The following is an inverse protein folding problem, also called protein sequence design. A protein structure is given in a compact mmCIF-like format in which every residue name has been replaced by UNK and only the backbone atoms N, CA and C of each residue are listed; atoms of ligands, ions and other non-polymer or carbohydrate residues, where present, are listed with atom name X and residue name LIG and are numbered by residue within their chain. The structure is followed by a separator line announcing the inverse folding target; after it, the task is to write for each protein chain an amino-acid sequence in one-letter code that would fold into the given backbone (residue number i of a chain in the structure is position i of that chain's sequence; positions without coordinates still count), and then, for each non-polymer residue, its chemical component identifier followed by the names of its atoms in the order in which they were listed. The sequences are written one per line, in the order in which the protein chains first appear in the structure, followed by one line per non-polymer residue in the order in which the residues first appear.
data_IF_076334846108
#
_entry.id   IF_076334846108
#
_cell.length_a   1.000
_cell.length_b   1.000
_cell.length_c   1.000
_cell.angle_alpha   90.00
_cell.angle_beta   90.00
_cell.angle_gamma   90.00
#
_symmetry.space_group_name_H-M   'P 1'
#
loop_
_entity.id
_entity.type
_entity.pdbx_description
1 polymer ?
#
# COMPACT_ATOMS: atom_id res chain seq x y z
N UNK A 1 -45.98 39.25 -29.33
CA UNK A 1 -45.70 40.80 -28.99
C UNK A 1 -44.41 40.42 -29.18
N UNK A 2 -43.88 40.23 -30.51
CA UNK A 2 -42.45 39.61 -31.05
C UNK A 2 -41.06 40.71 -30.23
N UNK A 3 -40.06 39.96 -30.27
CA UNK A 3 -39.04 40.84 -30.07
C UNK A 3 -37.90 40.05 -30.82
N UNK A 4 -37.51 40.24 -32.48
CA UNK A 4 -36.47 39.43 -33.07
C UNK A 4 -35.20 40.73 -32.86
N UNK A 5 -34.26 39.92 -32.59
CA UNK A 5 -32.72 41.11 -32.74
C UNK A 5 -31.60 39.84 -32.57
N UNK A 6 -31.14 39.54 -33.55
CA UNK A 6 -29.43 39.85 -34.16
C UNK A 6 -28.63 38.89 -33.78
N UNK A 7 -28.37 38.00 -34.49
CA UNK A 7 -26.83 37.38 -34.93
C UNK A 7 -26.42 38.54 -35.02
N UNK A 8 -24.86 38.51 -34.85
CA UNK A 8 -24.06 39.28 -35.18
C UNK A 8 -22.38 38.46 -34.62
N UNK A 9 -22.30 37.33 -35.65
CA UNK A 9 -21.01 36.42 -35.87
C UNK A 9 -19.97 37.48 -35.69
N UNK A 10 -18.60 36.91 -34.91
CA UNK A 10 -17.20 37.20 -34.96
C UNK A 10 -16.62 35.67 -34.87
N UNK A 11 -16.26 35.70 -36.01
CA UNK A 11 -15.03 34.68 -36.76
C UNK A 11 -13.57 34.94 -35.61
N UNK A 12 -13.93 34.23 -34.52
CA UNK A 12 -12.49 33.82 -33.74
C UNK A 12 -11.58 32.78 -34.51
N UNK A 13 -10.58 33.07 -34.79
CA UNK A 13 -8.98 32.18 -35.15
C UNK A 13 -9.00 31.69 -34.37
N UNK A 14 -8.86 29.77 -34.07
CA UNK A 14 -8.88 29.24 -33.23
C UNK A 14 -7.02 28.81 -33.64
N UNK A 15 -6.29 29.98 -33.37
CA UNK A 15 -4.61 29.74 -33.30
C UNK A 15 -4.66 27.89 -32.73
N UNK A 16 -3.74 27.49 -33.86
CA UNK A 16 -3.16 25.99 -32.90
C UNK A 16 -2.25 26.04 -32.66
N UNK A 17 -1.94 26.40 -31.36
CA UNK A 17 -0.46 26.32 -30.65
C UNK A 17 -0.54 24.64 -30.64
N UNK A 18 0.25 24.46 -31.26
CA UNK A 18 1.43 23.19 -30.92
C UNK A 18 2.27 23.07 -30.32
N UNK A 19 1.74 22.60 -28.64
CA UNK A 19 2.75 22.18 -27.50
C UNK A 19 3.43 20.79 -27.94
N UNK A 20 5.26 21.21 -28.20
CA UNK A 20 5.64 20.08 -27.53
C UNK A 20 5.35 19.25 -26.53
N UNK A 21 5.31 18.14 -26.46
CA UNK A 21 5.03 17.68 -25.23
C UNK A 21 6.88 17.61 -24.44
N UNK A 22 6.59 18.24 -23.78
CA UNK A 22 7.90 18.40 -22.47
C UNK A 22 7.94 17.32 -21.78
N UNK A 23 9.44 17.06 -22.45
CA UNK A 23 9.82 15.45 -22.27
C UNK A 23 10.34 15.54 -20.98
N UNK A 24 10.21 14.83 -19.80
CA UNK A 24 10.03 14.63 -18.78
C UNK A 24 11.32 14.21 -18.38
N UNK A 25 12.04 14.90 -17.53
CA UNK A 25 13.48 14.72 -17.41
C UNK A 25 13.44 13.21 -16.84
N UNK A 26 14.44 12.26 -17.72
CA UNK A 26 14.89 10.95 -17.15
C UNK A 26 15.33 11.20 -15.93
N UNK A 27 14.95 10.29 -14.95
CA UNK A 27 15.81 10.06 -13.09
C UNK A 27 17.18 9.68 -13.80
N UNK A 28 18.25 10.68 -12.90
CA UNK A 28 19.43 10.00 -12.81
C UNK A 28 19.85 8.98 -13.00
N UNK A 29 20.32 8.25 -13.69
CA UNK A 29 20.69 7.09 -14.02
C UNK A 29 22.13 6.30 -12.74
N UNK A 30 21.19 6.14 -11.83
CA UNK A 30 22.42 5.88 -10.57
C UNK A 30 23.15 4.73 -11.10
N UNK A 31 24.68 5.06 -11.41
CA UNK A 31 25.63 4.11 -11.40
C UNK A 31 26.11 3.29 -10.34
N UNK A 32 25.85 2.33 -10.28
CA UNK A 32 26.38 1.21 -9.07
C UNK A 32 27.65 0.91 -9.48
N UNK A 33 28.79 1.60 -9.25
CA UNK A 33 30.38 1.60 -9.40
C UNK A 33 30.12 -0.19 -8.11
N UNK A 34 30.43 -1.22 -9.02
CA UNK A 34 30.63 -2.56 -8.01
C UNK A 34 30.42 -3.53 -9.00
N UNK A 35 31.74 -4.25 -9.17
CA UNK A 35 31.99 -5.05 -10.29
C UNK A 35 31.27 -6.42 -10.10
N UNK A 36 30.24 -6.35 -11.17
CA UNK A 36 29.53 -7.31 -11.01
C UNK A 36 29.73 -8.49 -11.20
N UNK A 37 30.49 -8.64 -12.76
CA UNK A 37 31.20 -10.01 -13.04
C UNK A 37 31.83 -10.85 -12.53
N UNK A 38 32.35 -10.09 -10.94
CA UNK A 38 33.55 -11.30 -10.32
C UNK A 38 32.63 -11.91 -9.36
N UNK A 39 31.23 -11.79 -9.36
CA UNK A 39 30.05 -12.32 -8.38
C UNK A 39 29.57 -13.47 -9.03
N UNK A 40 29.23 -13.36 -10.46
CA UNK A 40 28.65 -14.19 -11.07
C UNK A 40 29.63 -15.86 -10.93
N UNK A 41 30.59 -15.88 -11.34
CA UNK A 41 31.80 -16.97 -11.43
C UNK A 41 31.44 -17.78 -10.18
N UNK A 42 30.98 -17.32 -8.99
CA UNK A 42 30.76 -18.25 -7.69
C UNK A 42 29.38 -18.86 -7.12
N UNK A 43 28.56 -18.62 -8.00
CA UNK A 43 27.61 -19.27 -7.74
C UNK A 43 26.59 -18.96 -6.61
N UNK A 44 27.21 -18.05 -5.71
CA UNK A 44 26.30 -17.33 -4.94
C UNK A 44 25.20 -16.52 -5.15
N UNK A 45 24.00 -16.74 -4.98
CA UNK A 45 22.71 -15.78 -5.13
C UNK A 45 22.40 -15.80 -3.74
N UNK A 46 23.46 -15.03 -3.54
CA UNK A 46 22.96 -13.69 -2.47
C UNK A 46 22.02 -12.92 -2.93
N UNK A 47 20.77 -12.74 -2.87
CA UNK A 47 19.95 -11.34 -2.60
C UNK A 47 21.06 -10.30 -2.30
N UNK A 48 21.06 -9.32 -3.52
CA UNK A 48 22.14 -7.99 -3.31
C UNK A 48 21.17 -6.50 -2.73
N UNK A 49 20.16 -7.65 -1.94
CA UNK A 49 19.46 -6.54 -0.69
C UNK A 49 20.00 -6.46 0.28
N UNK A 50 21.61 -5.98 1.03
CA UNK A 50 21.65 -5.87 2.24
C UNK A 50 20.84 -5.21 2.87
N UNK A 51 19.54 -5.56 4.39
CA UNK A 51 18.83 -4.84 4.24
C UNK A 51 19.50 -3.35 4.47
N UNK A 52 19.17 -2.09 4.46
CA UNK A 52 20.04 -0.98 4.43
C UNK A 52 19.28 -0.24 5.68
N UNK A 53 18.25 -1.42 7.06
CA UNK A 53 17.96 -1.09 8.33
C UNK A 53 18.62 -2.15 9.33
N UNK A 54 20.01 -2.53 8.82
CA UNK A 54 20.48 -3.30 10.63
C UNK A 54 20.44 -1.85 11.27
N UNK A 55 19.79 -0.86 11.49
CA UNK A 55 19.93 -0.57 13.44
C UNK A 55 19.25 -1.66 14.22
N UNK A 56 20.00 -2.24 15.03
CA UNK A 56 19.55 -3.39 16.04
C UNK A 56 17.96 -2.30 17.01
N UNK A 57 16.88 -2.76 15.86
CA UNK A 57 15.61 -2.16 16.42
C UNK A 57 15.33 -2.24 17.70
N UNK A 58 14.86 -1.53 18.46
CA UNK A 58 14.18 -1.51 20.14
C UNK A 58 13.30 -2.95 19.66
N UNK A 59 13.52 -3.83 20.49
CA UNK A 59 13.01 -4.51 20.37
C UNK A 59 11.06 -4.46 20.28
N UNK A 60 10.13 -4.64 19.93
CA UNK A 60 9.03 -4.00 19.26
C UNK A 60 8.49 -4.65 20.99
N UNK A 61 7.22 -3.63 21.44
CA UNK A 61 6.61 -4.19 22.10
C UNK A 61 5.38 -4.56 21.83
N UNK A 62 4.77 -5.34 22.76
CA UNK A 62 3.49 -6.45 21.87
C UNK A 62 2.29 -5.47 21.76
N UNK A 63 1.65 -5.53 20.95
CA UNK A 63 0.38 -5.11 20.78
C UNK A 63 -1.02 -4.94 22.15
N UNK A 64 -1.46 -4.00 22.41
CA UNK A 64 -2.82 -3.92 22.94
C UNK A 64 -4.00 -4.66 22.00
N UNK A 65 -3.69 -4.09 21.10
CA UNK A 65 -4.92 -4.69 19.69
C UNK A 65 -4.23 -4.71 19.04
N UNK A 66 -4.84 -5.66 18.03
CA UNK A 66 -4.91 -5.80 16.69
C UNK A 66 -5.80 -5.58 15.84
N UNK A 67 -5.59 -4.56 14.77
CA UNK A 67 -7.05 -4.53 13.78
C UNK A 67 -6.85 -5.12 12.60
N UNK A 68 -7.22 -6.16 12.22
CA UNK A 68 -7.05 -6.97 11.57
C UNK A 68 -7.97 -6.22 9.91
N UNK A 69 -7.71 -6.03 9.00
CA UNK A 69 -8.26 -5.29 7.94
C UNK A 69 -7.99 -6.40 6.65
N UNK A 70 -8.72 -6.66 6.43
CA UNK A 70 -9.41 -8.17 5.58
C UNK A 70 -10.04 -7.92 4.33
N UNK A 71 -9.16 -8.59 3.09
CA UNK A 71 -9.95 -9.04 2.10
C UNK A 71 -10.33 -10.38 2.13
N UNK A 72 -11.69 -10.98 2.00
CA UNK A 72 -12.05 -12.13 2.66
C UNK A 72 -11.95 -13.29 0.70
N UNK A 73 -11.56 -12.16 -0.03
CA UNK A 73 -11.92 -12.66 -1.55
C UNK A 73 -10.46 -13.19 -1.88
N UNK A 74 -9.26 -12.51 -1.16
CA UNK A 74 -7.88 -12.92 -0.82
C UNK A 74 -7.67 -14.52 -1.33
N UNK A 75 -6.68 -14.74 -2.15
CA UNK A 75 -6.22 -15.79 -2.41
C UNK A 75 -7.03 -16.77 -2.63
N UNK A 76 -7.36 -16.90 -3.87
CA UNK A 76 -8.82 -18.48 -3.72
C UNK A 76 -9.67 -18.14 -2.73
N UNK A 77 -10.12 -17.05 -2.33
CA UNK A 77 -11.05 -17.03 -1.20
C UNK A 77 -10.55 -17.22 0.14
N UNK A 78 -9.58 -17.87 0.46
CA UNK A 78 -8.97 -17.79 1.93
C UNK A 78 -8.77 -16.55 2.77
N UNK A 79 -8.92 -15.71 2.66
CA UNK A 79 -8.73 -14.49 3.07
C UNK A 79 -9.34 -14.68 4.84
N UNK A 80 -10.75 -15.16 4.26
CA UNK A 80 -11.20 -14.66 5.86
C UNK A 80 -10.70 -16.03 6.50
N UNK A 81 -10.54 -17.17 6.21
CA UNK A 81 -10.07 -18.66 7.15
C UNK A 81 -8.88 -18.01 7.85
N UNK A 82 -7.46 -17.27 6.72
CA UNK A 82 -6.91 -17.31 7.40
C UNK A 82 -6.98 -16.05 8.55
N UNK A 83 -7.55 -15.04 8.25
CA UNK A 83 -7.81 -13.93 9.29
C UNK A 83 -8.86 -14.61 10.83
N UNK A 84 -9.85 -15.65 10.32
CA UNK A 84 -10.41 -16.08 11.74
C UNK A 84 -9.94 -17.06 12.39
N UNK A 85 -8.62 -17.70 11.45
CA UNK A 85 -7.27 -18.47 12.62
C UNK A 85 -6.48 -17.51 13.18
N UNK A 86 -5.71 -16.54 12.21
CA UNK A 86 -4.91 -15.61 13.14
C UNK A 86 -5.62 -14.95 14.24
N UNK A 87 -6.88 -14.55 14.43
CA UNK A 87 -7.09 -14.09 15.35
C UNK A 87 -7.70 -14.55 16.86
N UNK A 88 -7.94 -15.57 16.47
CA UNK A 88 -7.58 -17.05 17.60
C UNK A 88 -6.52 -17.12 18.56
N UNK A 89 -5.36 -17.26 17.33
CA UNK A 89 -4.01 -17.10 17.68
C UNK A 89 -3.98 -15.97 18.94
N UNK A 90 -4.05 -14.77 18.18
CA UNK A 90 -3.95 -13.68 19.23
C UNK A 90 -4.93 -12.99 20.26
N UNK A 91 -5.95 -13.77 20.28
CA UNK A 91 -6.98 -13.65 21.75
C UNK A 91 -6.65 -14.81 22.55
N UNK A 92 -5.49 -15.55 21.97
CA UNK A 92 -5.69 -17.06 23.22
C UNK A 92 -4.09 -16.53 23.98
N UNK A 93 -3.61 -15.51 22.92
CA UNK A 93 -2.30 -14.74 23.65
C UNK A 93 -2.37 -13.17 24.68
N UNK A 94 -4.16 -13.49 24.81
CA UNK A 94 -4.54 -12.02 25.42
C UNK A 94 -4.29 -10.55 24.82
N UNK A 95 -4.46 -10.60 23.11
CA UNK A 95 -4.44 -9.74 22.31
C UNK A 95 -5.87 -9.49 22.33
N UNK A 96 -6.32 -8.07 22.03
CA UNK A 96 -7.53 -7.45 21.53
C UNK A 96 -7.49 -7.66 20.26
N UNK A 97 -9.05 -8.30 19.56
CA UNK A 97 -8.77 -8.14 18.15
C UNK A 97 -10.00 -7.63 17.44
N UNK A 98 -9.83 -6.72 16.77
CA UNK A 98 -10.89 -6.38 15.73
C UNK A 98 -10.52 -6.68 14.39
N UNK A 99 -11.71 -7.72 13.92
CA UNK A 99 -11.35 -7.80 12.52
C UNK A 99 -12.17 -6.98 11.09
N UNK A 100 -11.86 -6.55 10.29
CA UNK A 100 -12.52 -5.38 9.14
C UNK A 100 -12.50 -6.24 8.43
N UNK A 101 -13.68 -6.46 7.59
CA UNK A 101 -13.72 -7.43 5.85
C UNK A 101 -14.39 -6.33 4.93
N UNK A 102 -13.65 -6.17 3.68
CA UNK A 102 -14.28 -5.92 2.77
C UNK A 102 -15.08 -6.46 2.05
N UNK A 103 -16.61 -5.35 1.93
CA UNK A 103 -17.37 -6.14 1.13
C UNK A 103 -17.27 -5.82 -0.97
N UNK A 104 -16.17 -5.34 -1.16
CA UNK A 104 -15.93 -4.73 -2.23
C UNK A 104 -14.08 -4.14 -2.59
N UNK A 105 -13.75 -4.19 -3.80
CA UNK A 105 -12.73 -3.43 -4.42
C UNK A 105 -12.46 -2.26 -3.68
N UNK A 106 -11.53 -1.45 -3.11
CA UNK A 106 -11.61 -0.23 -2.85
C UNK A 106 -11.52 0.05 -1.45
N UNK A 107 -12.75 -0.91 -0.65
CA UNK A 107 -13.49 -0.63 0.58
C UNK A 107 -12.64 -0.40 1.77
N UNK A 108 -11.31 -1.16 1.49
CA UNK A 108 -10.22 -1.04 2.72
C UNK A 108 -9.95 0.35 2.74
N UNK A 109 -10.25 1.17 1.60
CA UNK A 109 -9.11 2.81 1.75
C UNK A 109 -10.64 3.44 2.45
N UNK A 110 -11.77 3.07 2.68
CA UNK A 110 -12.90 3.59 3.53
C UNK A 110 -12.60 3.33 5.14
N UNK A 111 -12.60 1.78 5.33
CA UNK A 111 -12.53 1.26 6.69
C UNK A 111 -11.38 1.61 7.08
N UNK A 112 -9.89 1.82 6.37
CA UNK A 112 -8.47 2.74 6.95
C UNK A 112 -8.87 4.09 7.26
N UNK A 113 -9.27 4.73 6.38
CA UNK A 113 -9.25 5.92 6.17
C UNK A 113 -10.40 6.36 7.73
N UNK A 114 -11.34 5.53 8.19
CA UNK A 114 -12.30 5.69 9.46
C UNK A 114 -11.67 5.13 10.51
N UNK A 115 -10.99 3.92 10.48
CA UNK A 115 -10.34 3.66 11.52
C UNK A 115 -9.99 4.38 12.88
N UNK A 116 -10.31 4.24 14.01
CA UNK A 116 -9.79 4.52 15.35
C UNK A 116 -8.64 3.54 15.62
N UNK A 117 -6.99 4.42 15.48
CA UNK A 117 -6.15 3.74 15.86
C UNK A 117 -5.22 4.35 17.19
N UNK A 118 -4.76 3.75 18.33
CA UNK A 118 -4.55 4.31 19.18
C UNK A 118 -3.42 3.95 19.29
N UNK A 119 -1.99 4.60 20.40
CA UNK A 119 -1.30 4.13 20.72
C UNK A 119 -0.66 2.86 21.26
N UNK A 120 0.51 2.24 20.31
CA UNK A 120 0.32 0.56 20.95
C UNK A 120 -0.36 -0.35 20.24
N UNK A 121 -1.65 0.32 19.22
CA UNK A 121 -2.35 -0.69 18.40
C UNK A 121 -1.57 -1.02 16.94
N UNK A 122 -1.55 -2.09 16.47
CA UNK A 122 -1.06 -3.03 15.57
C UNK A 122 -2.13 -2.56 14.43
N UNK A 123 -1.77 -2.20 13.41
CA UNK A 123 -2.91 -2.12 11.75
C UNK A 123 -1.88 -4.11 10.95
N UNK A 124 -2.98 -5.02 10.39
CA UNK A 124 -2.48 -5.64 10.03
C UNK A 124 -3.45 -6.39 9.06
N UNK A 125 -2.41 -6.01 7.76
CA UNK A 125 -3.11 -6.58 6.57
C UNK A 125 -3.26 -8.08 5.91
N UNK A 126 -4.71 -8.17 6.01
CA UNK A 126 -4.59 -9.66 5.33
C UNK A 126 -4.96 -9.98 4.31
N UNK A 127 -4.32 -10.06 3.20
CA UNK A 127 -4.31 -9.93 1.38
C UNK A 127 -2.96 -10.14 0.82
N UNK A 128 -3.36 -9.89 -0.02
CA UNK A 128 -2.00 -9.20 -1.21
C UNK A 128 -1.78 -7.85 -1.40
N UNK A 129 -0.92 -7.59 -2.12
CA UNK A 129 -0.09 -6.27 -2.16
C UNK A 129 -1.47 -5.24 -2.24
N UNK A 130 -2.27 -5.29 -2.94
CA UNK A 130 -3.19 -4.58 -3.68
C UNK A 130 -4.23 -4.21 -2.31
N UNK A 131 -4.42 -5.65 -1.44
CA UNK A 131 -5.24 -5.05 0.07
C UNK A 131 -4.02 -3.81 1.10
N UNK A 132 -3.08 -4.31 0.72
CA UNK A 132 -1.92 -3.78 1.72
C UNK A 132 -2.22 -2.09 1.41
N UNK A 133 -1.91 -1.95 -0.15
CA UNK A 133 -1.86 -1.05 -0.59
C UNK A 133 -2.92 -0.01 -0.78
N UNK A 134 -4.68 -0.48 -0.60
CA UNK A 134 -5.58 -0.05 0.12
C UNK A 134 -5.87 0.80 1.32
N UNK A 135 -5.26 0.04 2.04
CA UNK A 135 -5.25 0.21 3.93
C UNK A 135 -4.64 0.87 3.80
N UNK A 136 -3.05 1.82 3.33
CA UNK A 136 -2.11 2.70 3.40
C UNK A 136 -2.53 3.95 2.58
N UNK A 137 -2.99 3.76 1.77
CA UNK A 137 -4.22 4.50 1.17
C UNK A 137 -4.83 5.56 1.81
N UNK A 138 -5.78 4.27 2.77
CA UNK A 138 -6.85 5.30 3.88
C UNK A 138 -6.07 5.87 4.46
N UNK A 139 -5.29 5.29 5.56
CA UNK A 139 -4.23 5.71 6.40
C UNK A 139 -3.71 7.28 6.12
N UNK A 140 -3.21 7.26 5.21
CA UNK A 140 -2.95 8.69 4.28
C UNK A 140 -3.63 9.57 4.49
N UNK A 141 -4.59 9.51 4.35
CA UNK A 141 -5.86 10.47 4.11
C UNK A 141 -5.77 10.71 5.39
N UNK A 142 -5.82 10.60 6.32
CA UNK A 142 -6.59 10.95 7.83
C UNK A 142 -5.20 11.84 8.26
N UNK A 143 -4.01 11.34 8.56
CA UNK A 143 -2.79 11.96 9.31
C UNK A 143 -1.03 11.31 8.28
N UNK A 144 -0.79 11.82 7.33
CA UNK A 144 0.50 11.32 6.76
C UNK A 144 1.48 11.52 7.73
N UNK A 145 1.82 12.33 8.60
CA UNK A 145 2.49 12.18 10.52
C UNK A 145 2.50 11.06 11.10
N UNK A 146 1.65 10.60 11.43
CA UNK A 146 1.23 9.28 12.43
C UNK A 146 2.02 8.27 12.29
N UNK A 147 2.79 8.34 13.31
CA UNK A 147 3.60 6.78 13.18
C UNK A 147 3.08 5.52 13.88
N UNK A 148 2.28 4.51 12.66
CA UNK A 148 1.24 3.70 13.32
C UNK A 148 2.55 2.29 12.35
N UNK A 149 2.41 1.19 13.75
CA UNK A 149 3.00 0.09 13.52
C UNK A 149 1.93 -0.78 12.10
N UNK A 150 2.66 -0.99 11.64
CA UNK A 150 2.01 -2.11 10.34
C UNK A 150 2.41 -3.93 10.09
N UNK A 151 1.62 -4.81 10.22
CA UNK A 151 1.97 -5.67 9.46
C UNK A 151 1.36 -6.68 8.32
N UNK A 152 2.12 -7.54 7.54
CA UNK A 152 1.49 -7.86 6.53
C UNK A 152 1.29 -9.86 7.20
N UNK A 153 -0.10 -10.11 6.76
CA UNK A 153 0.15 -11.89 6.40
C UNK A 153 -0.63 -11.79 4.96
N UNK A 154 0.66 -12.58 4.53
CA UNK A 154 0.10 -13.24 2.83
C UNK A 154 -0.93 -13.78 3.06
N UNK A 155 -1.53 -12.99 2.06
CA UNK A 155 -3.04 -13.95 1.87
C UNK A 155 -3.55 -14.10 0.58
N UNK A 156 -2.62 -13.39 -0.92
CA UNK A 156 -3.12 -12.80 -2.06
C UNK A 156 -2.52 -13.87 -2.97
N UNK A 157 -2.92 -13.71 -3.93
CA UNK A 157 -1.83 -14.57 -5.22
C UNK A 157 -0.55 -13.71 -5.55
N UNK A 158 -0.50 -12.63 -5.24
CA UNK A 158 0.60 -11.88 -5.07
C UNK A 158 0.96 -11.26 -3.78
N UNK A 159 2.45 -10.83 -3.23
CA UNK A 159 2.51 -10.96 -2.07
C UNK A 159 3.70 -10.52 -2.37
N UNK A 160 4.47 -9.30 -2.90
CA UNK A 160 5.82 -8.94 -3.04
C UNK A 160 6.01 -7.91 -1.87
N UNK A 161 4.95 -7.32 -1.46
CA UNK A 161 5.61 -6.21 -0.29
C UNK A 161 5.91 -7.37 1.27
N UNK A 162 5.17 -8.14 1.11
CA UNK A 162 5.65 -9.21 2.36
C UNK A 162 6.77 -10.04 2.23
N UNK A 163 6.99 -10.20 0.96
CA UNK A 163 8.49 -11.11 0.69
C UNK A 163 9.76 -10.52 1.06
N UNK A 164 9.61 -9.30 0.22
CA UNK A 164 10.33 -7.61 0.00
C UNK A 164 10.93 -7.68 1.61
N UNK A 165 9.86 -7.65 2.70
CA UNK A 165 10.00 -7.39 4.65
C UNK A 165 11.11 -8.71 4.90
N UNK A 166 11.22 -9.28 4.38
CA UNK A 166 11.57 -10.77 4.88
C UNK A 166 13.26 -10.33 4.97
#
# INVERSE_FOLDING_TARGET
MEIRGILQGSSARVGTMGSEPQKLPTPDRIEFEGDTESRIKKGVHKPVFAPMFTKKGKKASRPKRVHLLVNPYSGKRNGRKVSEHVAALLRDEGIEVEAHYSAYSGHLVTIASELTVKSGDLIVSVGGDGTFSEILTGRMQVEPSRKESFAIIPAGTGNSVAYDLK
#
